data_IF_771841398585
#
_entry.id   IF_771841398585
#
_cell.length_a   1.000
_cell.length_b   1.000
_cell.length_c   1.000
_cell.angle_alpha   90.00
_cell.angle_beta   90.00
_cell.angle_gamma   90.00
#
_symmetry.space_group_name_H-M   'P 1'
#
loop_
_entity.id
_entity.type
_entity.pdbx_description
1 polymer ?
#
# COMPACT_ATOMS: atom_id res chain seq x y z
N UNK A 1 -11.87 -24.40 -1.61
CA UNK A 1 -10.74 -23.87 -2.51
C UNK A 1 -11.03 -22.76 -2.99
N UNK A 2 -10.31 -21.62 -2.66
CA UNK A 2 -10.70 -20.09 -2.89
C UNK A 2 -9.51 -19.74 -3.91
N UNK A 3 -9.80 -18.51 -4.72
CA UNK A 3 -8.95 -17.76 -6.04
C UNK A 3 -8.84 -16.27 -5.38
N UNK A 4 -7.12 -15.89 -5.71
CA UNK A 4 -7.61 -14.35 -5.42
C UNK A 4 -6.80 -13.62 -6.77
N UNK A 5 -6.89 -13.21 -7.25
CA UNK A 5 -6.74 -11.98 -8.21
C UNK A 5 -6.08 -10.84 -7.48
N UNK A 6 -4.66 -10.95 -8.22
CA UNK A 6 -4.24 -9.42 -7.38
C UNK A 6 -3.63 -8.51 -8.83
N UNK A 7 -4.41 -7.48 -8.96
CA UNK A 7 -3.70 -6.56 -9.63
C UNK A 7 -3.22 -5.38 -9.62
N UNK A 8 -1.87 -5.65 -10.07
CA UNK A 8 -0.85 -4.26 -9.48
C UNK A 8 0.49 -6.07 -8.67
N UNK A 9 0.04 -6.52 -8.82
CA UNK A 9 0.87 -7.67 -8.46
C UNK A 9 2.72 -7.98 -8.24
N UNK A 10 3.58 -7.08 -8.99
CA UNK A 10 4.76 -7.17 -9.18
C UNK A 10 5.40 -6.09 -7.95
N UNK A 11 4.58 -5.13 -7.23
CA UNK A 11 4.52 -4.19 -6.44
C UNK A 11 4.69 -4.88 -5.15
N UNK A 12 4.76 -3.80 -4.18
CA UNK A 12 5.30 -4.21 -2.66
C UNK A 12 4.08 -4.71 -2.40
N UNK A 13 2.55 -4.37 -2.41
CA UNK A 13 1.61 -5.05 -1.72
C UNK A 13 1.46 -6.30 -2.51
N UNK A 14 1.84 -6.71 -3.62
CA UNK A 14 1.61 -8.37 -4.27
C UNK A 14 2.53 -8.69 -3.98
N UNK A 15 3.99 -8.49 -3.61
CA UNK A 15 4.58 -9.87 -2.86
C UNK A 15 4.81 -10.18 -1.75
N UNK A 16 4.15 -9.06 -0.81
CA UNK A 16 3.57 -9.27 0.35
C UNK A 16 2.67 -10.16 1.01
N UNK A 17 1.82 -10.11 -0.40
CA UNK A 17 0.24 -10.95 -0.71
C UNK A 17 1.23 -12.24 -0.89
N UNK A 18 2.17 -12.68 -1.78
CA UNK A 18 2.84 -14.09 -2.23
C UNK A 18 3.63 -14.72 -1.09
N UNK A 19 4.56 -13.89 -0.06
CA UNK A 19 5.25 -14.32 1.10
C UNK A 19 4.53 -14.63 1.33
N UNK A 20 2.96 -13.68 2.39
CA UNK A 20 1.91 -14.35 3.32
C UNK A 20 1.73 -15.86 2.82
N UNK A 21 1.30 -15.64 1.71
CA UNK A 21 0.87 -16.91 0.97
C UNK A 21 0.89 -18.31 0.90
N UNK A 22 2.90 -18.12 0.61
CA UNK A 22 3.81 -19.13 1.16
C UNK A 22 3.96 -19.64 2.55
N UNK A 23 3.65 -18.34 3.29
CA UNK A 23 4.01 -19.22 4.90
C UNK A 23 2.46 -19.30 5.43
N UNK A 24 1.69 -19.37 4.63
CA UNK A 24 0.30 -20.08 5.24
C UNK A 24 -0.41 -18.92 5.88
N UNK A 25 -0.23 -17.30 5.69
CA UNK A 25 -1.10 -16.60 6.56
C UNK A 25 -2.45 -16.39 5.71
N UNK A 26 -2.69 -16.47 4.51
CA UNK A 26 -4.22 -16.97 3.73
C UNK A 26 -4.32 -18.04 4.21
N UNK A 27 -4.28 -19.14 4.87
CA UNK A 27 -4.98 -20.66 5.03
C UNK A 27 -6.24 -19.93 5.47
N UNK A 28 -6.89 -19.20 6.37
CA UNK A 28 -7.88 -18.11 7.04
C UNK A 28 -8.79 -18.73 5.72
N UNK A 29 -8.73 -17.61 4.60
CA UNK A 29 -9.63 -17.49 3.24
C UNK A 29 -9.45 -18.54 2.84
N UNK A 30 -8.82 -19.67 2.67
CA UNK A 30 -8.92 -21.17 1.88
C UNK A 30 -8.64 -20.83 0.90
N UNK A 31 -7.51 -20.39 0.30
CA UNK A 31 -6.67 -19.36 -0.66
C UNK A 31 -5.44 -20.10 -1.70
N UNK A 32 -5.94 -21.49 -2.42
CA UNK A 32 -5.55 -22.38 -3.12
C UNK A 32 -4.59 -21.87 -4.44
N UNK A 33 -5.06 -20.67 -4.95
CA UNK A 33 -4.67 -20.51 -6.56
C UNK A 33 -4.61 -18.76 -6.32
N UNK A 34 -3.37 -18.39 -6.55
CA UNK A 34 -3.67 -16.67 -7.02
C UNK A 34 -2.55 -16.33 -8.57
N UNK A 35 -3.78 -15.55 -8.89
CA UNK A 35 -3.80 -14.84 -10.36
C UNK A 35 -3.16 -13.61 -10.73
N UNK A 36 -1.89 -13.03 -10.31
CA UNK A 36 -0.88 -11.67 -10.61
C UNK A 36 -0.99 -11.36 -11.98
N UNK A 37 -1.61 -10.06 -11.99
CA UNK A 37 -1.91 -9.37 -13.13
C UNK A 37 -0.92 -8.34 -12.64
N UNK A 38 -0.10 -7.72 -13.63
CA UNK A 38 1.17 -6.84 -13.77
C UNK A 38 1.16 -6.26 -15.14
N UNK A 39 1.74 -5.01 -15.80
CA UNK A 39 2.64 -4.89 -16.95
C UNK A 39 3.50 -5.70 -17.18
N UNK A 40 4.52 -6.54 -16.16
CA UNK A 40 5.58 -7.21 -16.40
C UNK A 40 5.88 -8.56 -15.43
N UNK A 41 4.14 -9.13 -15.25
CA UNK A 41 4.30 -10.03 -14.27
C UNK A 41 5.49 -10.88 -14.03
N UNK A 42 5.93 -11.74 -15.15
CA UNK A 42 7.32 -12.39 -15.56
C UNK A 42 8.95 -12.21 -14.82
N UNK A 43 8.37 -10.50 -14.49
CA UNK A 43 9.74 -9.80 -13.64
C UNK A 43 10.16 -10.43 -11.73
N UNK A 44 8.57 -10.83 -11.64
CA UNK A 44 8.67 -11.70 -10.51
C UNK A 44 9.71 -12.76 -10.23
N UNK A 45 9.98 -13.56 -11.69
CA UNK A 45 10.99 -14.68 -11.77
C UNK A 45 12.23 -14.35 -11.63
N UNK A 46 12.52 -13.40 -12.08
CA UNK A 46 13.89 -12.53 -11.51
C UNK A 46 13.94 -11.68 -10.26
N UNK A 47 13.20 -11.10 -9.85
CA UNK A 47 12.72 -10.19 -8.85
C UNK A 47 12.87 -10.79 -7.16
N UNK A 48 11.92 -11.89 -7.44
CA UNK A 48 11.35 -12.19 -6.26
C UNK A 48 11.09 -13.77 -6.53
N UNK A 49 12.06 -14.96 -7.16
CA UNK A 49 11.89 -15.93 -7.64
C UNK A 49 11.08 -17.36 -6.43
N UNK A 50 11.77 -16.41 -5.00
CA UNK A 50 11.50 -17.24 -3.87
C UNK A 50 9.59 -17.45 -3.37
N UNK A 51 8.60 -16.35 -4.46
CA UNK A 51 7.87 -16.16 -4.16
C UNK A 51 7.08 -17.16 -4.91
N UNK A 52 7.41 -17.56 -6.22
CA UNK A 52 6.79 -18.63 -7.34
C UNK A 52 6.18 -19.96 -6.52
N UNK A 53 5.33 -20.49 -7.14
CA UNK A 53 5.17 -21.65 -7.06
C UNK A 53 3.91 -22.28 -8.25
N UNK A 54 3.36 -23.58 -8.08
CA UNK A 54 2.43 -24.14 -8.74
C UNK A 54 1.22 -23.30 -9.17
N UNK A 55 0.76 -22.84 -7.96
CA UNK A 55 -0.47 -22.27 -7.21
C UNK A 55 -0.56 -20.69 -7.43
N UNK A 56 0.64 -20.03 -8.28
CA UNK A 56 1.16 -18.75 -8.47
C UNK A 56 0.65 -18.68 -10.20
N UNK A 57 -0.31 -18.00 -10.65
CA UNK A 57 -0.49 -17.70 -12.17
C UNK A 57 0.21 -16.56 -12.70
N UNK A 58 1.39 -15.80 -13.28
CA UNK A 58 1.17 -14.88 -13.71
C UNK A 58 0.98 -14.50 -15.10
N UNK A 59 0.50 -13.12 -14.92
CA UNK A 59 -0.23 -12.63 -16.10
C UNK A 59 -0.26 -11.35 -16.85
N UNK A 60 0.63 -11.19 -17.95
CA UNK A 60 1.43 -10.05 -18.45
C UNK A 60 0.09 -9.15 -18.77
N UNK A 61 -0.31 -8.05 -18.80
CA UNK A 61 -1.47 -7.09 -19.31
C UNK A 61 -1.36 -5.63 -18.40
N UNK A 62 -1.58 -5.07 -18.68
CA UNK A 62 -2.30 -3.51 -18.50
C UNK A 62 -3.64 -3.61 -18.15
N UNK A 63 -3.88 -3.31 -16.59
CA UNK A 63 -5.05 -3.66 -16.34
C UNK A 63 -6.05 -2.16 -16.88
N UNK A 64 -5.25 -1.18 -17.27
CA UNK A 64 -6.33 -0.36 -18.09
C UNK A 64 -6.65 -0.50 -20.11
N UNK A 65 -6.32 -1.41 -20.39
CA UNK A 65 -6.51 -2.13 -21.37
C UNK A 65 -6.76 -3.16 -21.78
N UNK A 66 -7.04 -4.46 -20.83
CA UNK A 66 -7.16 -5.64 -20.78
C UNK A 66 -8.58 -5.97 -20.93
N UNK A 67 -9.10 -6.68 -21.51
CA UNK A 67 -10.23 -7.15 -22.40
C UNK A 67 -11.27 -8.44 -21.29
N UNK A 68 -10.18 -9.46 -20.77
CA UNK A 68 -10.81 -9.89 -19.88
C UNK A 68 -9.80 -10.64 -18.72
N UNK A 69 -10.92 -10.72 -17.40
CA UNK A 69 -9.84 -11.31 -16.40
C UNK A 69 -9.88 -12.84 -16.10
N UNK A 70 -9.56 -13.27 -15.25
CA UNK A 70 -9.71 -15.00 -14.80
C UNK A 70 -10.48 -14.97 -13.34
N UNK A 71 -11.95 -15.12 -13.38
CA UNK A 71 -12.84 -15.68 -12.25
C UNK A 71 -11.70 -15.67 -11.29
N UNK A 72 -12.29 -15.04 -10.37
CA UNK A 72 -11.28 -14.82 -8.52
C UNK A 72 -12.74 -14.73 -7.80
N UNK A 73 -12.36 -15.60 -6.58
CA UNK A 73 -13.51 -15.57 -5.29
C UNK A 73 -13.04 -14.13 -4.64
N UNK A 74 -11.91 -13.76 -4.41
CA UNK A 74 -11.25 -12.77 -4.03
C UNK A 74 -10.45 -11.99 -4.94
N UNK A 75 -10.53 -10.44 -5.46
CA UNK A 75 -9.66 -9.63 -5.83
C UNK A 75 -8.99 -8.29 -4.82
N UNK A 76 -7.86 -8.10 -5.26
CA UNK A 76 -7.49 -7.13 -4.47
C UNK A 76 -6.81 -6.17 -5.45
N UNK A 77 -7.33 -5.21 -6.03
CA UNK A 77 -6.67 -4.13 -6.68
C UNK A 77 -5.81 -3.37 -6.23
N UNK A 78 -4.67 -3.60 -6.27
CA UNK A 78 -3.46 -1.99 -6.20
C UNK A 78 -2.70 -1.67 -7.32
N UNK A 79 -3.32 -1.59 -8.17
CA UNK A 79 -2.51 -1.30 -9.21
C UNK A 79 -2.29 -0.03 -9.05
N UNK A 80 -0.90 1.12 -8.97
CA UNK A 80 -0.96 2.30 -9.26
C UNK A 80 0.51 2.07 -9.42
N UNK A 81 1.21 3.20 -9.82
CA UNK A 81 2.31 3.44 -9.96
C UNK A 81 2.48 4.21 -8.99
N UNK A 82 3.51 3.83 -7.81
CA UNK A 82 3.93 4.49 -7.02
C UNK A 82 5.64 5.19 -7.05
N UNK A 83 5.70 5.41 -8.14
CA UNK A 83 7.08 5.76 -8.67
C UNK A 83 7.18 7.70 -8.43
N UNK A 84 8.19 8.16 -7.84
CA UNK A 84 7.96 9.74 -7.89
C UNK A 84 8.23 10.22 -9.05
N UNK A 85 9.23 9.52 -9.73
CA UNK A 85 9.87 10.39 -10.91
C UNK A 85 8.96 10.39 -11.61
N UNK A 86 8.17 9.40 -11.91
CA UNK A 86 7.11 9.05 -12.87
C UNK A 86 5.83 10.41 -12.92
N UNK A 87 5.75 10.83 -11.07
CA UNK A 87 5.05 11.90 -11.22
C UNK A 87 5.58 13.01 -11.51
N UNK A 88 6.57 13.40 -10.91
CA UNK A 88 7.28 14.60 -10.63
C UNK A 88 7.52 14.96 -13.02
N UNK A 89 8.01 13.90 -13.50
CA UNK A 89 8.20 14.03 -14.61
C UNK A 89 6.84 13.80 -16.25
N UNK A 90 5.92 13.19 -15.06
CA UNK A 90 4.38 13.04 -16.24
C UNK A 90 3.21 12.88 -14.92
N UNK A 91 2.83 13.89 -14.11
CA UNK A 91 2.00 13.64 -13.13
C UNK A 91 0.91 13.45 -14.13
N UNK A 92 0.17 14.21 -15.19
CA UNK A 92 -0.56 13.68 -15.67
C UNK A 92 -1.00 12.53 -16.54
N UNK A 93 -0.24 11.79 -16.90
CA UNK A 93 0.16 10.54 -17.63
C UNK A 93 -0.38 9.41 -16.60
N UNK A 94 0.13 9.85 -14.90
CA UNK A 94 0.10 8.73 -14.10
C UNK A 94 -1.16 8.98 -13.26
N UNK A 95 -1.73 10.50 -13.60
CA UNK A 95 -2.90 10.34 -13.10
C UNK A 95 -3.89 9.70 -13.86
N UNK A 96 -3.79 9.51 -15.62
CA UNK A 96 -4.84 9.15 -16.18
C UNK A 96 -4.63 7.52 -16.50
N UNK A 97 -3.81 6.91 -16.45
CA UNK A 97 -2.92 6.08 -15.61
C UNK A 97 -3.88 5.13 -14.59
N UNK A 98 -3.90 6.02 -13.39
CA UNK A 98 -5.19 5.03 -12.45
C UNK A 98 -6.16 5.29 -12.68
N UNK A 99 -6.91 6.52 -13.55
CA UNK A 99 -8.38 6.44 -14.04
C UNK A 99 -8.69 5.38 -14.80
N UNK A 100 -8.24 5.28 -16.03
CA UNK A 100 -8.47 4.11 -17.26
C UNK A 100 -7.82 3.05 -16.65
N UNK A 101 -7.02 2.45 -15.28
CA UNK A 101 -7.56 1.00 -14.78
C UNK A 101 -8.07 1.21 -13.98
N UNK A 102 -9.07 1.99 -13.26
CA UNK A 102 -9.98 2.14 -12.67
C UNK A 102 -11.27 1.42 -13.29
N UNK A 103 -11.29 2.45 -14.11
CA UNK A 103 -12.70 2.30 -15.07
C UNK A 103 -12.62 1.13 -15.74
N UNK A 104 -11.53 0.61 -16.42
CA UNK A 104 -11.59 -0.61 -17.31
C UNK A 104 -12.02 -1.67 -16.46
N UNK A 105 -10.98 -1.93 -15.06
CA UNK A 105 -11.51 -2.46 -13.87
C UNK A 105 -13.26 -3.09 -13.50
N UNK A 106 -13.47 -1.40 -13.52
CA UNK A 106 -15.13 -1.67 -12.89
C UNK A 106 -16.21 -2.20 -14.45
N UNK A 107 -15.33 -1.67 -15.28
CA UNK A 107 -16.30 -2.71 -16.68
C UNK A 107 -15.88 -4.28 -16.77
N UNK A 108 -14.92 -4.55 -16.54
CA UNK A 108 -14.34 -6.18 -16.37
C UNK A 108 -15.38 -6.56 -14.43
N UNK A 109 -14.92 -6.47 -14.04
CA UNK A 109 -15.80 -6.27 -12.73
C UNK A 109 -17.10 -7.11 -12.96
N UNK A 110 -17.98 -6.36 -13.70
CA UNK A 110 -19.10 -6.19 -13.74
C UNK A 110 -19.64 -8.06 -14.77
N UNK A 111 -18.53 -8.03 -15.55
CA UNK A 111 -18.48 -9.46 -16.27
C UNK A 111 -18.03 -10.60 -15.63
N UNK A 112 -17.00 -10.35 -15.02
CA UNK A 112 -16.36 -11.41 -14.49
C UNK A 112 -16.39 -11.60 -12.84
N UNK A 113 -16.49 -10.76 -12.28
CA UNK A 113 -16.17 -10.44 -10.63
C UNK A 113 -17.42 -9.82 -9.72
N UNK A 114 -18.75 -10.78 -10.37
CA UNK A 114 -20.13 -9.82 -9.90
C UNK A 114 -20.29 -11.18 -8.73
N UNK A 115 -19.63 -12.09 -8.45
CA UNK A 115 -20.12 -12.71 -7.31
C UNK A 115 -18.63 -12.92 -6.42
N UNK A 116 -17.58 -11.83 -7.06
CA UNK A 116 -16.28 -11.98 -6.00
C UNK A 116 -16.31 -10.77 -5.11
N UNK A 117 -15.59 -10.78 -4.11
CA UNK A 117 -15.46 -9.88 -2.66
C UNK A 117 -14.32 -9.04 -3.19
N UNK A 118 -14.03 -7.53 -3.00
CA UNK A 118 -13.37 -6.49 -3.95
C UNK A 118 -12.70 -6.09 -3.07
N UNK A 119 -11.68 -5.40 -2.92
CA UNK A 119 -10.87 -4.50 -1.96
C UNK A 119 -9.87 -3.67 -3.22
N UNK A 120 -10.36 -2.30 -3.18
CA UNK A 120 -9.56 -1.28 -4.03
C UNK A 120 -8.82 -0.77 -2.93
N UNK A 121 -7.30 -0.93 -3.20
CA UNK A 121 -6.17 -0.07 -2.30
C UNK A 121 -6.28 1.39 -3.04
N UNK A 122 -6.91 2.38 -2.03
CA UNK A 122 -6.80 3.65 -2.64
C UNK A 122 -5.40 4.07 -1.46
N UNK A 123 -5.03 5.48 -1.13
CA UNK A 123 -4.65 5.68 -0.73
C UNK A 123 -4.91 6.77 0.71
N UNK A 124 -4.22 7.02 1.85
CA UNK A 124 -4.38 8.32 2.80
C UNK A 124 -4.29 9.34 2.04
N UNK A 125 -3.40 9.83 1.17
CA UNK A 125 -3.58 11.01 -0.11
C UNK A 125 -4.75 11.46 -0.44
N UNK A 126 -5.90 10.80 -0.43
CA UNK A 126 -7.42 11.14 -0.56
C UNK A 126 -7.70 12.51 0.12
N UNK A 127 -6.90 11.78 1.73
CA UNK A 127 -7.72 13.48 2.25
C UNK A 127 -6.80 14.88 2.11
N UNK A 128 -6.02 14.98 1.16
CA UNK A 128 -4.73 16.19 1.41
C UNK A 128 -4.50 16.17 2.41
N UNK A 129 -3.40 17.26 2.38
CA UNK A 129 -2.51 17.66 3.63
C UNK A 129 -3.07 17.47 5.03
N UNK A 130 -2.83 16.33 5.94
CA UNK A 130 -3.33 16.38 7.18
C UNK A 130 -2.96 18.11 8.04
N UNK A 131 -4.53 18.51 8.39
CA UNK A 131 -4.31 19.65 9.40
C UNK A 131 -3.09 19.45 10.53
N UNK A 132 -2.56 20.54 10.72
CA UNK A 132 -1.49 20.81 12.30
C UNK A 132 -2.37 20.21 13.29
N UNK A 133 -3.39 20.59 13.52
CA UNK A 133 -4.60 20.30 14.84
C UNK A 133 -4.99 18.92 14.78
N UNK A 134 -4.91 18.34 13.95
CA UNK A 134 -5.41 16.92 13.67
C UNK A 134 -4.39 15.93 13.75
N UNK A 135 -4.53 15.49 15.02
CA UNK A 135 -3.35 14.18 15.31
C UNK A 135 -3.55 13.09 14.82
N UNK A 136 -4.66 12.26 14.18
CA UNK A 136 -4.88 11.33 13.38
C UNK A 136 -6.14 11.38 12.21
N UNK A 137 -5.87 11.20 11.47
CA UNK A 137 -7.05 11.77 10.05
C UNK A 137 -8.01 10.02 10.15
N UNK A 138 -9.32 10.65 10.72
CA UNK A 138 -9.98 9.54 10.45
C UNK A 138 -10.86 9.36 9.25
N UNK A 139 -11.77 8.26 9.03
CA UNK A 139 -12.49 8.16 7.79
C UNK A 139 -13.81 9.36 7.55
N UNK A 140 -13.99 9.72 8.18
CA UNK A 140 -14.98 11.22 7.96
C UNK A 140 -14.47 12.33 8.18
N UNK A 141 -13.19 12.33 7.90
CA UNK A 141 -12.72 13.83 7.26
C UNK A 141 -12.73 13.70 6.05
N UNK A 142 -13.56 15.37 6.05
CA UNK A 142 -13.91 15.48 3.83
C UNK A 142 -12.63 15.12 3.53
N UNK A 143 -11.59 15.97 3.63
CA UNK A 143 -10.19 16.39 3.51
C UNK A 143 -10.29 17.41 3.21
N UNK A 144 -8.78 17.66 3.11
CA UNK A 144 -8.67 19.08 2.53
C UNK A 144 -8.20 19.91 0.98
N UNK A 145 -8.87 21.13 1.04
CA UNK A 145 -7.89 21.45 -0.37
C UNK A 145 -6.67 20.41 -0.50
N UNK A 146 -6.55 19.80 -2.32
CA UNK A 146 -5.63 19.25 -3.02
C UNK A 146 -4.76 20.84 -3.10
N UNK A 147 -4.96 21.59 -3.51
CA UNK A 147 -4.44 22.90 -3.85
C UNK A 147 -2.94 23.06 -2.88
N UNK A 148 -3.41 22.55 -1.46
CA UNK A 148 -1.90 22.80 -0.40
C UNK A 148 -1.26 21.59 -0.35
N UNK A 149 -1.38 20.78 -1.58
CA UNK A 149 -0.26 19.61 -1.87
C UNK A 149 0.71 19.91 -3.34
N UNK A 150 1.78 19.48 -3.14
CA UNK A 150 2.68 19.63 -4.17
C UNK A 150 2.16 19.03 -5.36
N UNK A 151 2.11 19.31 -6.59
CA UNK A 151 1.85 19.42 -7.82
C UNK A 151 1.07 17.55 -8.03
N UNK A 152 2.62 16.76 -8.11
CA UNK A 152 2.59 15.83 -7.99
C UNK A 152 1.75 15.00 -6.92
N UNK A 153 1.69 15.55 -5.76
CA UNK A 153 0.57 14.86 -4.35
C UNK A 153 -0.57 15.16 -5.29
N UNK A 154 -1.28 15.98 -5.42
CA UNK A 154 -2.48 16.97 -6.27
C UNK A 154 -2.98 15.76 -7.29
N UNK A 155 -2.37 15.36 -8.57
CA UNK A 155 -2.75 14.44 -9.42
C UNK A 155 -2.48 13.36 -8.90
N UNK A 156 -1.78 12.70 -7.89
CA UNK A 156 -2.36 11.75 -7.22
C UNK A 156 -3.44 11.10 -6.77
N UNK A 157 -3.46 12.02 -5.59
CA UNK A 157 -4.46 12.35 -4.57
C UNK A 157 -6.18 12.49 -5.76
N UNK A 158 -6.16 13.42 -6.27
CA UNK A 158 -7.11 13.23 -7.45
C UNK A 158 -7.40 12.07 -7.70
N UNK A 159 -7.13 11.93 -8.73
CA UNK A 159 -6.54 9.69 -9.31
C UNK A 159 -7.53 9.10 -8.53
N UNK A 160 -6.54 8.91 -7.45
CA UNK A 160 -7.69 8.15 -6.11
C UNK A 160 -9.02 8.62 -5.71
N UNK A 161 -9.20 10.21 -5.59
CA UNK A 161 -10.78 9.92 -5.28
C UNK A 161 -11.62 9.91 -6.73
N UNK A 162 -10.69 10.30 -7.43
CA UNK A 162 -11.77 9.38 -8.84
C UNK A 162 -12.25 8.30 -8.79
N UNK A 163 -11.03 7.41 -8.39
CA UNK A 163 -11.19 5.73 -8.11
C UNK A 163 -11.96 5.25 -7.34
N UNK A 164 -11.94 6.08 -6.41
CA UNK A 164 -13.09 5.73 -5.27
C UNK A 164 -13.88 6.13 -5.08
N UNK A 165 -14.41 6.93 -6.04
CA UNK A 165 -15.85 6.93 -6.67
C UNK A 165 -16.50 6.24 -7.59
N UNK A 166 -15.51 5.84 -8.71
CA UNK A 166 -15.76 4.77 -9.35
C UNK A 166 -16.26 3.51 -8.68
N UNK A 167 -15.27 3.03 -7.74
CA UNK A 167 -15.49 1.86 -6.97
C UNK A 167 -16.78 1.63 -6.16
N UNK A 168 -17.36 2.83 -5.66
CA UNK A 168 -18.33 3.21 -4.84
C UNK A 168 -19.36 3.15 -5.77
N UNK A 169 -19.38 3.41 -7.08
CA UNK A 169 -20.45 3.18 -8.25
C UNK A 169 -20.28 1.85 -8.69
N UNK A 170 -19.55 1.15 -8.44
CA UNK A 170 -19.23 -0.39 -8.86
C UNK A 170 -20.59 -0.94 -7.63
N UNK A 171 -20.29 -0.62 -5.99
CA UNK A 171 -20.85 -1.22 -5.31
C UNK A 171 -22.19 -0.62 -5.88
N UNK A 172 -22.58 0.00 -5.95
CA UNK A 172 -24.11 0.58 -6.38
C UNK A 172 -25.24 -0.32 -7.39
N UNK A 173 -24.18 -0.74 -8.56
CA UNK A 173 -24.88 -1.41 -9.10
C UNK A 173 -24.48 -3.00 -8.95
N UNK A 174 -24.33 -3.38 -7.61
CA UNK A 174 -24.67 -4.29 -6.54
C UNK A 174 -23.16 -5.24 -6.33
N UNK A 175 -22.13 -4.68 -6.76
CA UNK A 175 -21.17 -6.06 -6.56
C UNK A 175 -20.74 -5.58 -4.99
N UNK A 176 -20.16 -6.56 -4.50
CA UNK A 176 -19.23 -6.51 -3.07
C UNK A 176 -17.91 -6.00 -2.70
N UNK A 177 -17.93 -4.44 -2.57
CA UNK A 177 -16.62 -3.66 -2.79
C UNK A 177 -16.05 -3.17 -1.60
N UNK A 178 -15.06 -3.15 -1.57
CA UNK A 178 -14.52 -2.42 -0.32
C UNK A 178 -13.14 -0.96 -0.73
N UNK A 179 -12.96 -0.44 -0.05
CA UNK A 179 -12.01 0.43 -0.29
C UNK A 179 -11.30 0.66 1.31
N UNK A 180 -9.65 0.09 1.11
CA UNK A 180 -8.63 0.02 1.78
C UNK A 180 -7.80 1.79 1.71
N UNK A 181 -8.23 3.06 2.25
CA UNK A 181 -7.02 4.19 2.15
C UNK A 181 -5.67 3.67 2.82
N UNK A 182 -4.46 3.61 2.42
CA UNK A 182 -3.64 2.80 2.69
C UNK A 182 -2.72 3.81 3.27
N UNK A 183 -2.04 4.26 4.06
CA UNK A 183 -0.65 4.93 4.22
C UNK A 183 0.71 4.59 4.47
N UNK A 184 1.44 4.67 5.13
CA UNK A 184 2.61 3.81 5.23
C UNK A 184 2.95 2.61 5.68
N UNK A 185 3.99 2.12 5.00
CA UNK A 185 4.30 0.37 5.69
C UNK A 185 5.73 0.20 5.86
N UNK A 186 5.75 -0.62 6.37
CA UNK A 186 7.40 -1.31 6.41
C UNK A 186 7.66 -3.22 6.25
N UNK A 187 8.37 -3.66 5.13
CA UNK A 187 8.61 -4.67 5.00
C UNK A 187 9.07 -5.26 4.08
N UNK A 188 9.41 -6.29 3.92
CA UNK A 188 10.82 -7.06 2.86
C UNK A 188 10.89 -6.73 1.77
N UNK A 189 9.53 -6.47 1.25
CA UNK A 189 9.58 -6.02 -0.53
C UNK A 189 9.34 -4.54 -0.83
N UNK A 190 9.18 -3.73 0.68
CA UNK A 190 9.50 -2.31 0.38
C UNK A 190 10.72 -1.55 -0.84
N UNK A 191 10.72 -1.12 -1.77
CA UNK A 191 11.49 -0.56 -2.06
C UNK A 191 12.75 0.06 -1.38
N UNK A 192 13.86 0.31 -1.89
CA UNK A 192 15.12 0.66 -0.79
C UNK A 192 15.83 1.93 -1.52
N UNK A 193 15.31 2.17 -2.73
CA UNK A 193 15.64 3.11 -3.30
C UNK A 193 14.53 3.87 -3.97
N UNK A 194 13.35 3.81 -3.69
CA UNK A 194 12.25 5.23 -4.12
C UNK A 194 12.36 5.87 -3.07
N UNK A 195 11.34 6.49 -3.05
CA UNK A 195 10.80 7.89 -2.22
C UNK A 195 10.23 7.64 -0.65
N UNK A 196 10.34 6.46 -0.02
CA UNK A 196 10.02 5.36 0.80
C UNK A 196 11.28 5.75 2.00
N UNK A 197 11.03 6.87 2.89
CA UNK A 197 12.22 7.30 3.65
C UNK A 197 12.80 6.00 4.48
N UNK A 198 11.74 5.48 5.39
CA UNK A 198 12.00 3.65 6.07
C UNK A 198 12.99 3.04 5.34
N UNK A 199 12.05 2.71 3.53
CA UNK A 199 12.95 1.93 3.07
C UNK A 199 14.39 2.07 2.81
N UNK A 200 14.68 3.37 2.33
CA UNK A 200 15.96 4.17 2.14
C UNK A 200 16.70 3.98 3.40
N UNK A 201 16.50 3.87 4.71
CA UNK A 201 17.17 3.82 5.90
C UNK A 201 17.30 2.61 6.03
N UNK A 202 16.57 1.85 5.94
CA UNK A 202 16.96 0.41 5.84
C UNK A 202 18.31 -0.04 4.68
N UNK A 203 17.94 0.08 3.74
CA UNK A 203 18.59 0.21 2.37
C UNK A 203 20.26 0.29 2.51
N UNK A 204 20.39 1.74 3.27
CA UNK A 204 21.30 2.42 3.66
C UNK A 204 22.19 1.50 4.86
N UNK A 205 21.17 1.05 5.98
CA UNK A 205 21.72 0.50 6.53
C UNK A 205 22.39 -0.98 6.49
N UNK A 206 21.32 -1.51 5.83
CA UNK A 206 22.66 -2.68 5.05
C UNK A 206 23.37 -2.66 4.06
N UNK A 207 23.44 -2.07 3.40
CA UNK A 207 24.86 -1.24 3.08
C UNK A 207 26.16 -0.48 3.45
N UNK A 208 26.04 -0.80 4.98
CA UNK A 208 27.23 -0.20 5.79
C UNK A 208 26.86 1.56 5.32
N UNK A 209 26.34 1.88 4.76
CA UNK A 209 26.08 3.93 4.65
C UNK A 209 25.32 4.47 5.73
N UNK A 210 26.14 6.03 5.83
CA UNK A 210 25.55 6.90 6.70
C UNK A 210 23.66 7.19 6.32
N UNK A 211 23.01 7.10 7.59
CA UNK A 211 22.00 7.57 6.93
C UNK A 211 21.18 8.38 7.25
N UNK A 212 20.57 9.55 6.16
CA UNK A 212 20.56 11.02 6.23
C UNK A 212 19.14 11.37 6.28
N UNK A 213 18.28 12.25 7.31
CA UNK A 213 17.34 12.34 6.90
C UNK A 213 17.31 14.22 6.75
N UNK A 214 17.02 14.24 5.50
CA UNK A 214 17.22 15.92 4.51
C UNK A 214 16.08 16.25 4.72
N UNK A 215 14.71 15.76 5.63
CA UNK A 215 13.85 17.49 5.98
C UNK A 215 14.35 18.12 6.87
N UNK A 216 14.14 19.91 7.10
CA UNK A 216 14.06 20.38 7.66
C UNK A 216 13.25 21.31 8.85
N UNK A 217 12.11 20.30 8.26
CA UNK A 217 11.25 20.52 9.41
C UNK A 217 10.62 19.12 10.13
N UNK A 218 9.66 18.96 11.46
CA UNK A 218 9.28 18.51 12.04
C UNK A 218 8.37 17.15 10.87
N UNK A 219 8.23 15.88 11.03
CA UNK A 219 7.85 15.18 9.94
C UNK A 219 7.31 14.04 10.37
N UNK A 220 6.08 13.85 10.83
CA UNK A 220 5.62 12.66 11.39
C UNK A 220 5.08 11.83 11.00
N UNK A 221 5.05 10.47 10.65
CA UNK A 221 5.06 9.08 10.01
C UNK A 221 4.41 7.99 11.17
N UNK A 222 3.78 7.14 10.29
CA UNK A 222 3.25 5.99 11.05
C UNK A 222 3.75 4.98 9.86
N UNK A 223 4.02 3.35 10.58
CA UNK A 223 4.50 1.97 9.46
C UNK A 223 3.54 0.83 10.09
N UNK A 224 3.08 0.73 9.10
CA UNK A 224 2.46 -0.57 9.88
C UNK A 224 3.27 -1.70 9.00
N UNK A 225 3.09 -3.16 9.75
CA UNK A 225 4.35 -4.37 9.29
C UNK A 225 3.29 -4.77 7.81
N UNK A 226 4.04 -5.33 6.88
CA UNK A 226 3.45 -5.76 5.56
C UNK A 226 2.62 -6.71 5.73
N UNK A 227 2.93 -7.99 6.92
CA UNK A 227 1.69 -8.79 6.94
C UNK A 227 0.65 -8.30 7.78
N UNK A 228 0.47 -7.50 8.29
CA UNK A 228 -0.35 -6.55 9.18
C UNK A 228 -1.54 -6.12 7.70
N UNK A 229 -0.70 -5.59 6.93
CA UNK A 229 -1.22 -5.16 5.62
C UNK A 229 -2.32 -6.31 4.97
N UNK A 230 -1.52 -7.49 4.73
CA UNK A 230 -1.84 -8.67 3.98
C UNK A 230 -3.15 -8.95 4.99
N UNK A 231 -2.84 -9.20 6.16
CA UNK A 231 -4.09 -9.54 7.09
C UNK A 231 -5.16 -8.85 6.61
N UNK A 232 -5.23 -7.46 6.80
CA UNK A 232 -6.40 -6.15 7.10
C UNK A 232 -6.97 -6.11 5.42
N UNK A 233 -6.10 -6.17 4.16
CA UNK A 233 -6.78 -6.23 3.16
C UNK A 233 -7.56 -6.86 2.63
N UNK A 234 -6.89 -8.53 3.07
CA UNK A 234 -8.06 -9.52 3.00
C UNK A 234 -9.02 -9.45 3.82
N UNK A 235 -9.29 -9.04 5.48
CA UNK A 235 -10.54 -8.46 5.85
C UNK A 235 -11.28 -8.05 5.65
N UNK A 236 -10.71 -6.19 5.00
CA UNK A 236 -11.22 -5.68 4.21
C UNK A 236 -12.36 -6.03 2.90
N UNK A 237 -11.90 -6.76 2.06
CA UNK A 237 -12.17 -7.38 0.81
C UNK A 237 -13.61 -8.42 1.69
N UNK A 238 -13.47 -8.95 2.66
CA UNK A 238 -14.35 -9.80 3.15
C UNK A 238 -15.84 -9.17 3.66
N UNK A 239 -15.32 -8.04 4.53
CA UNK A 239 -16.31 -6.70 4.69
C UNK A 239 -16.96 -6.13 3.91
N UNK A 240 -16.39 -6.24 2.33
CA UNK A 240 -16.99 -5.57 0.92
C UNK A 240 -18.39 -6.11 0.96
N UNK A 241 -19.43 -4.83 0.30
CA UNK A 241 -20.91 -5.40 -0.08
C UNK A 241 -21.10 -4.04 -0.78
N UNK A 242 -22.59 -3.74 -0.88
CA UNK A 242 -23.15 -2.76 -1.68
C UNK A 242 -22.86 -1.36 -1.19
N UNK A 243 -22.67 -1.04 -0.43
CA UNK A 243 -22.65 -0.06 0.60
C UNK A 243 -20.98 0.81 0.38
N UNK A 244 -19.90 -0.35 0.20
CA UNK A 244 -18.78 -0.15 -0.28
C UNK A 244 -17.93 0.34 1.13
N UNK A 245 -17.74 -0.02 2.24
CA UNK A 245 -17.16 0.21 3.23
C UNK A 245 -15.71 0.75 3.05
N UNK A 246 -15.56 1.89 3.45
CA UNK A 246 -13.98 2.16 3.42
C UNK A 246 -13.37 2.59 4.84
N UNK A 247 -11.75 2.10 4.37
CA UNK A 247 -11.63 1.68 6.06
C UNK A 247 -10.39 2.16 5.85
N UNK A 248 -9.62 2.95 6.49
CA UNK A 248 -8.02 3.30 6.88
C UNK A 248 -6.77 2.37 7.26
N UNK A 249 -5.90 2.02 6.45
CA UNK A 249 -4.90 0.61 6.35
C UNK A 249 -3.52 1.38 6.50
N UNK A 250 -3.33 1.17 8.03
CA UNK A 250 -1.80 2.06 8.48
C UNK A 250 -1.82 1.70 10.02
N UNK A 251 -0.88 1.95 10.40
CA UNK A 251 -0.12 1.93 11.88
C UNK A 251 -0.67 3.63 12.24
N UNK A 252 -1.69 3.48 14.12
CA UNK A 252 -1.65 4.40 14.74
C UNK A 252 -0.22 5.33 15.70
N UNK A 253 0.71 4.29 15.30
CA UNK A 253 1.57 4.73 16.31
C UNK A 253 2.50 5.96 15.88
N UNK A 254 2.61 7.03 16.40
CA UNK A 254 2.96 8.15 15.79
C UNK A 254 4.52 8.08 15.72
N UNK A 255 5.58 8.47 14.72
CA UNK A 255 7.13 8.32 14.91
C UNK A 255 7.86 9.79 14.27
N UNK A 256 8.36 10.86 15.10
CA UNK A 256 9.30 11.83 14.42
C UNK A 256 10.42 10.84 13.10
N UNK A 257 10.42 11.19 12.11
CA UNK A 257 11.32 10.77 11.10
C UNK A 257 12.75 10.39 11.40
N UNK A 258 13.34 11.27 12.26
CA UNK A 258 14.43 11.71 12.68
C UNK A 258 14.73 9.89 13.72
N UNK A 259 14.05 9.55 14.63
CA UNK A 259 13.74 8.98 15.62
C UNK A 259 14.08 7.07 15.21
N UNK A 260 12.98 6.99 13.95
CA UNK A 260 13.02 5.99 12.97
C UNK A 260 14.39 5.88 12.48
N UNK A 261 14.99 6.92 11.99
CA UNK A 261 16.44 6.50 11.42
C UNK A 261 17.43 6.61 12.28
N UNK A 262 17.53 7.37 13.37
CA UNK A 262 18.22 6.91 14.68
C UNK A 262 17.89 5.20 15.04
N UNK A 263 17.52 4.97 14.81
CA UNK A 263 16.73 3.75 15.24
C UNK A 263 17.37 2.36 14.42
N UNK A 264 17.13 2.71 13.23
CA UNK A 264 17.61 1.77 12.36
C UNK A 264 19.17 2.10 12.00
N UNK A 265 19.94 3.43 12.30
CA UNK A 265 21.38 3.49 12.00
C UNK A 265 21.90 2.92 13.63
N UNK A 266 21.74 2.66 14.58
CA UNK A 266 21.92 2.21 15.61
C UNK A 266 22.34 0.60 15.70
N UNK A 267 20.88 0.35 14.65
CA UNK A 267 20.77 -1.40 14.32
C UNK A 267 21.41 -1.76 13.82
N UNK A 268 22.27 -1.06 12.61
CA UNK A 268 22.91 -1.42 11.73
C UNK A 268 24.37 -1.06 12.05
N UNK A 269 24.46 -0.10 13.24
CA UNK A 269 26.22 0.31 13.69
C UNK A 269 26.61 1.03 12.34
N UNK A 270 25.29 2.40 12.33
CA UNK A 270 26.10 3.33 11.18
C UNK A 270 25.98 4.58 11.53
N UNK A 271 26.63 5.39 10.85
CA UNK A 271 26.01 7.14 11.27
C UNK A 271 25.37 7.31 10.94
N UNK A 272 24.56 8.48 11.64
CA UNK A 272 23.23 9.27 11.27
C UNK A 272 23.85 10.67 10.99
N UNK A 273 23.08 11.42 10.32
CA UNK A 273 22.94 12.64 9.96
C UNK A 273 21.98 13.24 9.89
N UNK A 274 21.12 14.03 10.75
CA UNK A 274 19.89 14.93 9.85
C UNK A 274 20.39 16.44 10.27
N UNK A 275 19.41 16.76 9.20
CA UNK A 275 19.52 18.50 8.74
C UNK A 275 19.15 18.88 10.43
N UNK A 276 19.44 20.07 10.37
CA UNK A 276 18.70 21.52 11.49
C UNK A 276 17.29 21.61 10.88
N UNK A 277 16.50 21.61 12.15
CA UNK A 277 15.16 21.79 12.08
C UNK A 277 15.03 23.84 11.85
N UNK A 278 15.18 24.19 10.14
CA UNK A 278 14.75 24.94 10.50
C UNK A 278 13.50 26.12 10.06
N UNK A 279 12.33 25.47 9.90
CA UNK A 279 10.94 25.74 9.55
C UNK A 279 10.23 25.06 10.44
N UNK A 280 9.59 25.86 11.09
CA UNK A 280 8.07 25.77 12.33
C UNK A 280 7.47 25.06 11.73
N UNK A 281 7.04 24.43 10.63
CA UNK A 281 5.61 23.45 9.64
C UNK A 281 6.11 22.51 10.00
N UNK A 282 4.93 21.71 10.56
CA UNK A 282 4.75 20.20 10.41
C UNK A 282 4.29 19.36 9.31
N UNK A 283 4.97 18.61 9.03
CA UNK A 283 4.28 17.51 8.00
C UNK A 283 3.77 16.26 8.79
N UNK A 284 2.48 15.69 8.66
CA UNK A 284 2.02 14.48 9.36
C UNK A 284 1.43 13.72 8.33
N UNK A 285 1.16 12.47 8.62
CA UNK A 285 0.10 11.64 8.01
C UNK A 285 0.22 10.34 8.30
N UNK A 286 -0.69 10.27 9.50
CA UNK A 286 -0.76 9.47 10.29
C UNK A 286 -2.89 9.14 10.46
N UNK A 287 -2.94 8.16 10.22
CA UNK A 287 -4.41 7.46 10.51
C UNK A 287 -4.92 7.52 11.27
N UNK A 288 -6.39 7.43 11.36
CA UNK A 288 -7.13 7.29 13.01
C UNK A 288 -7.27 5.46 12.46
N UNK A 289 -7.21 4.67 13.17
CA UNK A 289 -7.38 3.01 13.06
C UNK A 289 -8.71 2.79 13.76
N UNK A 290 -9.24 3.35 14.38
CA UNK A 290 -10.39 2.91 15.33
C UNK A 290 -11.83 2.70 14.31
N UNK A 291 -12.21 2.92 13.55
CA UNK A 291 -12.94 2.39 12.32
C UNK A 291 -12.67 1.27 12.02
N UNK A 292 -11.65 0.85 12.10
CA UNK A 292 -11.00 -0.75 11.26
C UNK A 292 -11.11 -1.50 12.71
N UNK A 293 -10.86 -1.03 14.14
CA UNK A 293 -10.82 -1.49 15.27
C UNK A 293 -12.55 -2.40 15.56
N UNK A 294 -13.43 -1.14 15.72
CA UNK A 294 -14.80 -1.40 15.95
C UNK A 294 -15.29 -1.74 14.93
N UNK A 295 -14.84 -2.00 13.57
CA UNK A 295 -16.33 -2.54 12.44
C UNK A 295 -15.26 -3.88 11.66
N UNK A 296 -14.26 -3.59 11.57
CA UNK A 296 -13.46 -5.08 11.22
C UNK A 296 -13.03 -5.53 12.16
N UNK A 297 -12.78 -5.50 13.34
CA UNK A 297 -11.92 -6.30 14.58
C UNK A 297 -10.85 -6.28 14.30
N UNK A 298 -9.98 -5.35 13.40
CA UNK A 298 -9.12 -5.49 13.11
C UNK A 298 -7.56 -4.94 14.02
N UNK A 299 -6.97 -5.54 14.03
CA UNK A 299 -5.78 -5.33 15.46
C UNK A 299 -3.96 -5.49 14.80
N UNK A 300 -3.44 -4.24 15.12
CA UNK A 300 -1.61 -4.55 14.59
C UNK A 300 -1.36 -6.15 15.39
N UNK A 301 -0.47 -6.33 14.73
CA UNK A 301 0.15 -8.08 15.23
C UNK A 301 1.41 -7.24 15.73
N UNK A 302 2.16 -6.34 15.47
CA UNK A 302 3.45 -6.24 15.72
C UNK A 302 3.30 -4.74 15.94
N UNK A 303 3.87 -4.14 17.20
CA UNK A 303 4.02 -2.11 17.06
C UNK A 303 5.41 -2.16 15.84
N UNK A 304 5.87 -0.72 15.21
CA UNK A 304 6.89 -0.37 14.77
C UNK A 304 8.05 -0.93 14.85
N UNK A 305 8.30 -1.06 15.98
CA UNK A 305 9.91 -0.97 16.30
C UNK A 305 9.92 -2.58 15.82
N UNK A 306 9.24 -3.58 16.25
CA UNK A 306 9.08 -5.14 15.66
C UNK A 306 8.62 -5.25 14.13
N UNK A 307 8.31 -4.26 13.88
CA UNK A 307 7.92 -4.47 12.54
C UNK A 307 9.04 -4.38 11.58
N UNK A 308 10.06 -3.16 12.17
CA UNK A 308 11.47 -2.97 11.41
C UNK A 308 12.50 -4.27 11.72
N UNK A 309 12.11 -4.60 12.95
CA UNK A 309 13.29 -6.03 13.37
C UNK A 309 12.86 -7.09 12.33
N UNK A 310 11.45 -7.47 12.48
CA UNK A 310 11.37 -8.30 11.29
C UNK A 310 11.71 -8.23 10.07
N UNK A 311 11.66 -7.24 9.43
CA UNK A 311 11.70 -6.56 7.98
C UNK A 311 13.40 -7.10 7.72
N UNK A 312 14.38 -6.08 8.80
CA UNK A 312 15.67 -6.85 8.56
C UNK A 312 16.00 -8.26 8.72
N UNK A 313 15.39 -8.91 9.35
CA UNK A 313 15.79 -10.14 9.99
C UNK A 313 15.14 -11.28 8.58
N UNK A 314 14.20 -10.70 7.96
CA UNK A 314 13.45 -11.67 6.91
C UNK A 314 14.62 -11.03 5.40
N UNK A 315 14.70 -9.97 5.50
CA UNK A 315 15.70 -9.22 4.60
C UNK A 315 17.10 -10.12 4.33
N UNK A 316 17.65 -10.06 5.84
CA UNK A 316 18.86 -11.09 6.02
C UNK A 316 18.85 -12.42 5.85
N UNK A 317 17.84 -13.18 6.07
CA UNK A 317 17.43 -14.59 5.92
C UNK A 317 17.43 -15.05 4.40
N UNK A 318 16.52 -14.48 3.14
CA UNK A 318 16.56 -14.34 1.95
C UNK A 318 18.02 -14.15 0.89
N UNK A 319 18.59 -13.09 2.16
CA UNK A 319 20.49 -12.81 1.23
C UNK A 319 21.00 -13.89 1.01
N UNK A 320 20.82 -14.80 2.10
CA UNK A 320 21.57 -16.09 2.45
C UNK A 320 21.37 -17.08 1.35
#
# INVERSE_FOLDING_TARGET
>A
MASLLIIGGSGFFGKSILDAYKRGLLNLWGIDLIYVLARNADRLKEEAPELMGTSIKLMNGDIASCKELPMADYVIHAAASTDAANYLSQPEVEKKNIQAGTYNYCELAKKFHHNSRIVYCSSGAVYGQQPPDLDKIPENYDGGPLADMSLTKQNYAAAKRDAEEAIINLGKEGLSVSIARCFAFVGSYLPRDKHFAIGNFIGDGLNNRPIQVKADHLVYRSYMYADDLVKWLMSICELGDARCPILNVGSDEVFEIRDIAKQIAEKFNVSYAGANISRSNIDRYIPSIEKAKDFGSLSLGVDTRHAIDETVSSILRRDQ
#
